data_IF_745758095705
#
_entry.id   IF_745758095705
#
_cell.length_a   1.000
_cell.length_b   1.000
_cell.length_c   1.000
_cell.angle_alpha   90.00
_cell.angle_beta   90.00
_cell.angle_gamma   90.00
#
_symmetry.space_group_name_H-M   'P 1'
#
loop_
_entity.id
_entity.type
_entity.pdbx_description
1 polymer ?
#
# COMPACT_ATOMS: atom_id res chain seq x y z
N UNK A 1 9.03 4.22 12.07
CA UNK A 1 9.62 5.05 11.79
C UNK A 1 10.16 5.31 10.15
N UNK A 2 9.92 6.31 9.48
CA UNK A 2 10.15 6.06 7.62
C UNK A 2 11.63 5.97 7.50
N UNK A 3 12.14 5.31 6.59
CA UNK A 3 13.41 5.17 6.61
C UNK A 3 13.60 4.60 4.69
N UNK A 4 14.70 4.27 4.73
CA UNK A 4 15.24 3.93 3.03
C UNK A 4 14.41 2.93 2.73
N UNK A 5 14.47 1.34 3.85
CA UNK A 5 13.35 0.73 3.14
C UNK A 5 12.43 0.97 2.73
N UNK A 6 11.56 1.60 3.23
CA UNK A 6 9.91 2.37 3.06
C UNK A 6 10.33 3.63 1.50
N UNK A 7 10.80 4.03 1.82
CA UNK A 7 10.90 4.77 0.53
C UNK A 7 11.74 3.69 -0.89
N UNK A 8 12.38 2.75 -0.63
CA UNK A 8 12.85 1.21 -1.52
C UNK A 8 11.23 0.91 -2.73
N UNK A 9 10.26 0.54 -1.16
CA UNK A 9 8.86 -0.16 -1.52
C UNK A 9 8.26 0.92 -2.28
N UNK A 10 8.31 2.34 -1.85
CA UNK A 10 7.36 3.28 -2.68
C UNK A 10 7.84 3.22 -3.95
N UNK A 11 8.87 3.40 -4.12
CA UNK A 11 10.18 3.63 -5.51
C UNK A 11 9.65 2.24 -6.61
N UNK A 12 9.33 0.82 -5.86
CA UNK A 12 9.10 -0.06 -6.84
C UNK A 12 8.15 0.24 -7.05
N UNK A 13 6.67 0.62 -6.38
CA UNK A 13 5.29 0.87 -6.81
C UNK A 13 5.27 1.78 -7.63
N UNK A 14 6.19 2.64 -7.73
CA UNK A 14 5.84 4.12 -8.29
C UNK A 14 6.45 3.34 -9.85
N UNK A 15 7.31 2.88 -10.41
CA UNK A 15 7.82 1.80 -11.21
C UNK A 15 7.19 0.84 -11.68
N UNK A 16 6.26 0.20 -11.13
CA UNK A 16 5.51 -0.63 -11.80
C UNK A 16 5.14 -0.68 -13.14
N UNK A 17 4.72 0.32 -13.23
CA UNK A 17 3.76 0.56 -14.59
C UNK A 17 4.50 1.67 -15.20
N UNK A 18 4.30 2.04 -16.20
CA UNK A 18 4.48 3.69 -17.07
C UNK A 18 3.43 3.94 -16.68
N UNK A 19 3.62 5.17 -16.56
CA UNK A 19 2.62 6.62 -16.13
C UNK A 19 1.99 5.79 -14.91
N UNK A 20 2.41 5.96 -13.49
CA UNK A 20 1.97 5.32 -12.20
C UNK A 20 1.64 6.73 -11.62
N UNK A 21 0.35 6.60 -10.81
CA UNK A 21 0.36 7.63 -10.06
C UNK A 21 0.31 6.96 -8.66
N UNK A 22 1.32 6.92 -7.51
CA UNK A 22 1.34 6.32 -6.02
C UNK A 22 0.33 7.40 -5.62
N UNK A 23 -0.73 6.38 -4.11
CA UNK A 23 -1.35 6.80 -3.48
C UNK A 23 -0.78 5.94 -2.06
N UNK A 24 -0.32 7.00 -1.18
CA UNK A 24 0.04 6.07 0.47
C UNK A 24 -1.04 6.54 1.39
N UNK A 25 -1.40 5.96 1.88
CA UNK A 25 -2.71 5.49 3.13
C UNK A 25 -1.70 5.39 4.04
N UNK A 26 -1.59 6.44 5.09
CA UNK A 26 -1.61 6.23 6.31
C UNK A 26 -2.53 5.79 7.60
N UNK A 27 -2.44 5.07 8.57
CA UNK A 27 -2.99 4.96 9.45
C UNK A 27 -2.96 5.45 10.57
N UNK A 28 -4.06 5.93 11.01
CA UNK A 28 -4.11 7.19 12.34
C UNK A 28 -3.37 6.76 13.63
N UNK A 29 -3.44 7.12 14.48
CA UNK A 29 -2.23 6.80 15.54
C UNK A 29 -2.96 4.99 16.55
N UNK A 30 -4.60 5.77 16.47
CA UNK A 30 -5.52 4.70 17.87
C UNK A 30 -5.75 3.75 17.12
N UNK A 31 -5.65 3.18 15.65
CA UNK A 31 -5.38 2.36 14.99
C UNK A 31 -4.07 1.22 14.97
N UNK A 32 -3.52 2.09 14.62
CA UNK A 32 -2.39 1.68 14.73
C UNK A 32 -1.72 1.01 16.05
N UNK A 33 -2.29 1.46 17.06
CA UNK A 33 -2.07 1.22 18.33
C UNK A 33 -3.10 0.51 18.93
N UNK A 34 -4.34 -0.01 18.38
CA UNK A 34 -5.06 -1.25 18.77
C UNK A 34 -4.36 -2.09 17.78
N UNK A 35 -4.23 -2.14 16.93
CA UNK A 35 -3.61 -3.20 15.64
C UNK A 35 -2.23 -3.75 15.62
N UNK A 36 -1.24 -2.77 15.84
CA UNK A 36 0.44 -2.86 15.73
C UNK A 36 1.03 -2.89 17.37
N UNK A 37 0.14 -1.93 17.94
CA UNK A 37 1.16 -1.19 18.77
C UNK A 37 1.71 0.12 19.17
N UNK A 38 2.49 0.46 19.82
CA UNK A 38 2.94 1.62 20.15
C UNK A 38 3.58 2.46 19.24
N UNK A 39 3.45 3.61 18.56
CA UNK A 39 4.23 4.23 17.72
C UNK A 39 5.19 5.29 18.51
N UNK A 40 6.22 5.37 17.60
CA UNK A 40 7.26 6.67 18.21
C UNK A 40 7.27 7.67 17.89
N UNK A 41 6.21 7.64 16.43
CA UNK A 41 6.44 9.05 15.82
C UNK A 41 4.55 9.03 16.00
N UNK A 42 4.14 10.53 15.87
CA UNK A 42 2.71 10.48 16.03
C UNK A 42 2.35 10.62 14.43
N UNK A 43 1.22 10.46 14.48
CA UNK A 43 0.40 10.30 13.33
C UNK A 43 0.26 11.22 12.20
N UNK A 44 0.55 12.67 12.70
CA UNK A 44 1.37 13.71 11.85
C UNK A 44 2.84 13.67 11.22
N UNK A 45 3.50 13.69 12.02
CA UNK A 45 4.65 13.27 11.81
C UNK A 45 5.04 11.98 10.86
N UNK A 46 4.37 11.09 10.87
CA UNK A 46 4.21 10.32 9.57
C UNK A 46 3.62 10.64 8.38
N UNK A 47 2.58 11.24 8.47
CA UNK A 47 1.94 11.91 7.45
C UNK A 47 3.10 12.97 6.19
N UNK A 48 3.86 13.68 7.24
CA UNK A 48 4.57 14.56 6.58
C UNK A 48 5.72 14.09 6.09
N UNK A 49 6.25 12.99 7.22
CA UNK A 49 7.57 11.89 6.18
C UNK A 49 7.57 11.40 5.16
N UNK A 50 5.57 10.81 4.95
CA UNK A 50 5.38 10.20 3.81
C UNK A 50 5.31 11.57 2.34
N UNK A 51 4.67 12.50 2.83
CA UNK A 51 4.37 13.79 2.07
C UNK A 51 5.91 14.15 1.39
N UNK A 52 7.04 14.20 2.15
CA UNK A 52 8.54 14.39 1.24
C UNK A 52 8.96 13.47 0.81
N UNK A 53 8.15 12.21 0.27
CA UNK A 53 9.32 10.98 -0.29
C UNK A 53 8.91 11.42 -1.75
N UNK A 54 9.84 11.50 -2.73
CA UNK A 54 9.95 11.49 -4.29
C UNK A 54 9.02 10.98 -4.93
N UNK A 55 8.73 9.18 -4.02
CA UNK A 55 7.79 8.68 -5.39
C UNK A 55 6.28 8.97 -5.09
N UNK A 56 6.71 9.50 -4.00
CA UNK A 56 4.70 9.76 -3.72
C UNK A 56 4.08 10.66 -4.54
N UNK A 57 3.00 10.29 -5.30
CA UNK A 57 1.96 11.64 -5.66
C UNK A 57 0.94 12.49 -4.37
N UNK A 58 -0.01 11.29 -4.24
CA UNK A 58 -0.95 11.63 -3.02
C UNK A 58 -0.44 10.87 -1.73
N UNK A 59 -0.96 11.59 -0.28
CA UNK A 59 -1.07 10.65 0.61
C UNK A 59 -2.39 11.30 1.33
N UNK A 60 -2.60 9.94 1.52
CA UNK A 60 -4.21 9.57 2.58
C UNK A 60 -3.92 9.49 3.95
N UNK A 61 -4.83 10.51 4.84
CA UNK A 61 -4.47 10.82 5.89
C UNK A 61 -5.88 9.70 6.79
N UNK A 62 -5.32 9.00 7.86
CA UNK A 62 -6.39 9.22 8.59
C UNK A 62 -6.96 7.44 8.00
N UNK A 63 -6.08 6.51 7.19
CA UNK A 63 -6.20 5.08 5.68
C UNK A 63 -6.86 3.94 6.88
N UNK A 64 -8.33 3.73 6.21
CA UNK A 64 -8.64 2.25 7.24
C UNK A 64 -8.02 1.47 7.03
N UNK A 65 -7.65 0.17 8.76
CA UNK A 65 -6.98 -0.43 8.84
C UNK A 65 -7.35 -1.74 7.67
N UNK A 66 -8.36 -2.22 7.56
CA UNK A 66 -9.00 -2.80 6.21
C UNK A 66 -9.40 -2.00 5.51
N UNK A 67 -8.89 -2.38 4.07
CA UNK A 67 -9.59 -1.98 2.96
C UNK A 67 -10.84 -1.85 2.44
N UNK A 68 -11.87 -0.96 2.37
CA UNK A 68 -12.92 -1.41 1.88
C UNK A 68 -13.42 -1.50 0.36
N UNK A 69 -14.09 -1.56 -0.10
CA UNK A 69 -14.54 -1.42 -1.85
C UNK A 69 -14.80 0.12 -2.05
N UNK A 70 -15.90 0.07 -0.92
CA UNK A 70 -16.08 2.33 -1.16
C UNK A 70 -15.14 3.09 -1.06
N UNK A 71 -13.94 2.21 0.04
CA UNK A 71 -12.58 2.96 -0.09
C UNK A 71 -12.06 2.84 -1.23
N UNK A 72 -11.67 1.91 -1.75
CA UNK A 72 -10.93 2.03 -3.51
C UNK A 72 -12.23 2.60 -4.37
N UNK A 73 -12.97 2.39 -4.98
CA UNK A 73 -14.11 3.24 -5.34
C UNK A 73 -13.94 4.59 -5.21
N UNK A 74 -13.84 5.40 -4.14
CA UNK A 74 -13.37 6.54 -3.48
C UNK A 74 -12.83 7.29 -3.77
N UNK A 75 -11.31 6.33 -4.43
CA UNK A 75 -9.92 6.62 -4.25
C UNK A 75 -9.63 6.98 -5.97
N UNK A 76 -10.53 5.65 -6.29
CA UNK A 76 -10.11 5.92 -7.86
C UNK A 76 -9.09 4.48 -7.89
N UNK A 77 -8.64 3.93 -7.02
CA UNK A 77 -8.00 2.94 -6.78
C UNK A 77 -7.65 1.76 -7.78
N UNK A 78 -6.62 1.32 -8.52
CA UNK A 78 -6.63 0.22 -9.46
C UNK A 78 -6.19 -1.03 -8.98
N UNK A 79 -5.12 -0.38 -8.12
CA UNK A 79 -4.01 -1.97 -7.64
C UNK A 79 -3.88 -1.32 -6.11
N UNK A 80 -3.85 -2.68 -4.83
CA UNK A 80 -3.31 -2.35 -3.78
C UNK A 80 -1.74 -2.84 -4.04
N UNK A 81 -0.95 -2.32 -3.05
CA UNK A 81 0.70 -2.83 -3.66
C UNK A 81 1.10 -2.93 -1.34
N UNK A 82 1.11 -4.07 -1.33
CA UNK A 82 1.62 -4.65 -0.20
C UNK A 82 2.51 -6.00 0.04
N UNK A 83 3.54 -6.36 1.12
CA UNK A 83 3.62 -7.20 0.81
C UNK A 83 2.83 -8.58 1.44
N UNK A 84 3.22 -9.81 0.22
CA UNK A 84 2.68 -11.48 0.13
C UNK A 84 2.54 -11.75 1.70
N UNK A 85 3.30 -11.34 2.84
CA UNK A 85 3.17 -11.85 3.96
C UNK A 85 1.98 -11.92 4.47
N UNK A 86 0.25 -12.64 4.63
CA UNK A 86 -0.64 -12.73 5.69
C UNK A 86 -0.51 -11.84 6.77
N UNK A 87 -0.84 -10.61 6.72
CA UNK A 87 -0.94 -9.18 7.28
C UNK A 87 -2.17 -9.94 8.80
N UNK A 88 -1.65 -10.15 9.75
CA UNK A 88 -2.37 -10.72 10.88
C UNK A 88 -2.95 -9.45 11.43
N UNK A 89 -4.46 -9.27 12.06
CA UNK A 89 -4.75 -8.13 13.03
C UNK A 89 -5.65 -9.10 14.04
N UNK A 90 -6.16 -8.74 15.02
CA UNK A 90 -6.68 -9.41 16.47
C UNK A 90 -7.96 -9.97 16.05
N UNK A 91 -8.34 -9.65 14.47
CA UNK A 91 -9.72 -9.78 14.21
C UNK A 91 -9.68 -10.46 13.02
N UNK A 92 -8.59 -10.79 12.24
CA UNK A 92 -8.49 -11.51 10.95
C UNK A 92 -7.11 -11.60 10.66
N UNK A 93 -7.20 -13.50 9.68
CA UNK A 93 -5.91 -13.64 9.67
C UNK A 93 -4.94 -13.10 8.91
N UNK A 94 -5.38 -12.59 8.23
CA UNK A 94 -5.25 -11.51 6.90
C UNK A 94 -6.04 -10.47 6.34
N UNK A 95 -5.62 -9.68 6.24
CA UNK A 95 -6.73 -8.13 6.33
C UNK A 95 -6.67 -7.85 4.83
N UNK A 96 -6.11 -8.51 4.08
CA UNK A 96 -5.86 -8.18 2.44
C UNK A 96 -6.65 -9.82 1.65
N UNK A 97 -6.54 -10.59 2.29
CA UNK A 97 -7.41 -11.85 1.45
C UNK A 97 -8.50 -11.04 1.19
N UNK A 98 -9.83 -10.73 1.40
CA UNK A 98 -10.59 -9.90 0.44
C UNK A 98 -10.16 -9.76 -0.76
N UNK A 99 -8.68 -8.71 -0.52
CA UNK A 99 -8.32 -8.11 -1.62
C UNK A 99 -7.78 -8.94 -2.60
N UNK A 100 -7.02 -10.09 -2.40
CA UNK A 100 -6.63 -11.40 -3.11
C UNK A 100 -7.36 -12.35 -3.49
N UNK A 101 -8.23 -12.33 -3.32
CA UNK A 101 -9.62 -13.15 -3.34
C UNK A 101 -10.22 -12.44 -5.11
N UNK A 102 -10.54 -11.19 -4.72
CA UNK A 102 -10.97 -10.03 -5.50
C UNK A 102 -9.80 -9.92 -6.99
N UNK A 103 -8.67 -10.09 -7.03
CA UNK A 103 -7.61 -9.74 -7.85
C UNK A 103 -7.56 -8.36 -8.04
N UNK A 104 -7.78 -7.94 -7.32
CA UNK A 104 -6.58 -6.74 -7.27
C UNK A 104 -5.81 -6.52 -6.33
N UNK A 105 -5.17 -7.14 -5.93
CA UNK A 105 -3.76 -7.46 -5.39
C UNK A 105 -3.13 -7.69 -6.91
N UNK A 106 -2.03 -6.81 -7.51
CA UNK A 106 -1.41 -7.97 -8.69
C UNK A 106 -0.27 -8.47 -7.95
N UNK A 107 0.62 -7.94 -6.88
CA UNK A 107 1.87 -8.73 -6.52
C UNK A 107 1.77 -9.77 -5.19
N UNK A 108 2.03 -10.74 -6.08
CA UNK A 108 2.19 -12.34 -5.37
C UNK A 108 3.00 -12.48 -6.07
N UNK A 109 4.55 -11.94 -5.53
CA UNK A 109 5.76 -12.64 -5.12
C UNK A 109 6.53 -11.70 -3.88
N UNK A 110 7.02 -12.31 -3.10
CA UNK A 110 7.22 -11.39 -1.65
C UNK A 110 8.53 -10.33 -2.02
N UNK A 111 8.60 -9.58 -1.59
CA UNK A 111 9.34 -8.32 -1.78
C UNK A 111 10.76 -8.65 -1.25
N UNK A 112 11.22 -9.91 -1.56
CA UNK A 112 12.56 -10.15 -1.34
C UNK A 112 13.62 -8.57 -1.27
N UNK A 113 14.39 -8.32 -1.11
CA UNK A 113 15.38 -7.63 -1.16
C UNK A 113 16.53 -7.75 -2.19
N UNK A 114 16.75 -8.82 -2.51
CA UNK A 114 17.15 -9.70 -3.50
C UNK A 114 16.34 -9.70 -5.05
N UNK A 115 15.74 -9.47 -5.09
CA UNK A 115 14.95 -9.90 -6.60
C UNK A 115 14.36 -8.59 -7.51
N UNK A 116 14.87 -7.68 -7.91
CA UNK A 116 14.41 -6.82 -8.85
C UNK A 116 13.40 -6.73 -10.09
N UNK A 117 12.80 -8.28 -10.19
CA UNK A 117 12.01 -8.43 -10.93
C UNK A 117 10.42 -8.68 -10.07
N UNK A 118 9.62 -8.01 -10.37
CA UNK A 118 8.47 -8.17 -9.97
C UNK A 118 7.48 -8.54 -10.89
N UNK A 119 7.31 -9.76 -11.06
CA UNK A 119 6.89 -10.26 -12.44
C UNK A 119 4.92 -10.07 -12.17
N UNK A 120 4.19 -9.06 -12.79
CA UNK A 120 3.37 -8.74 -12.66
C UNK A 120 2.82 -9.57 -13.44
N UNK A 121 2.13 -10.55 -12.70
CA UNK A 121 0.80 -11.62 -14.11
C UNK A 121 -0.56 -10.77 -13.77
N UNK A 122 -0.35 -9.34 -14.43
CA UNK A 122 -1.94 -9.31 -14.70
C UNK A 122 -2.17 -9.99 -15.76
N UNK A 123 -3.30 -11.27 -15.24
CA UNK A 123 -4.54 -11.04 -16.21
C UNK A 123 -5.37 -10.78 -15.81
N UNK A 124 -6.39 -10.17 -17.40
CA UNK A 124 -7.31 -9.41 -17.42
C UNK A 124 -7.30 -8.19 -18.02
N UNK A 125 -8.14 -7.79 -18.91
CA UNK A 125 -8.24 -6.49 -19.72
C UNK A 125 -8.07 -5.14 -19.27
N UNK A 126 -7.14 -4.57 -18.80
CA UNK A 126 -7.34 -2.78 -18.25
C UNK A 126 -6.20 -2.70 -19.24
N UNK A 127 -6.98 -1.14 -19.41
CA UNK A 127 -5.72 0.29 -20.10
C UNK A 127 -4.38 0.36 -19.24
N UNK A 128 -3.54 0.55 -20.11
CA UNK A 128 -2.14 0.22 -19.62
C UNK A 128 -1.26 1.75 -18.97
N UNK A 129 -2.09 2.49 -19.08
CA UNK A 129 -1.78 3.98 -18.51
C UNK A 129 -2.56 4.57 -17.41
N UNK A 130 -1.94 5.46 -16.74
CA UNK A 130 -3.00 6.05 -15.82
C UNK A 130 -3.07 5.47 -14.53
N UNK A 131 -2.61 4.37 -13.84
CA UNK A 131 -2.94 3.68 -13.05
C UNK A 131 -2.65 4.31 -11.33
N UNK A 132 -3.49 4.20 -10.92
CA UNK A 132 -3.49 4.38 -9.21
C UNK A 132 -3.61 3.37 -8.14
N UNK A 133 -2.51 2.98 -7.75
CA UNK A 133 -1.89 2.43 -6.54
C UNK A 133 -1.83 2.69 -5.16
N UNK A 134 -2.32 1.80 -4.16
CA UNK A 134 -2.46 2.30 -2.80
C UNK A 134 -1.26 1.69 -2.06
N UNK A 135 -0.34 2.04 -1.32
CA UNK A 135 0.42 1.13 -0.61
C UNK A 135 0.07 2.10 1.03
N UNK A 136 -0.70 0.96 1.95
CA UNK A 136 -0.82 1.21 3.22
C UNK A 136 0.16 1.02 4.49
N UNK A 137 0.75 2.07 5.12
CA UNK A 137 1.87 2.27 6.24
C UNK A 137 1.26 2.21 7.68
#
# INVERSE_FOLDING_TARGET
MFHSGHARQLMQAKCAFPDTYLIVGVSNDADVHHYKGRTVMNEKERYEAIRHCRYVDEVINDAPWSITDEFLQKHKIDFVAHDDIPYASPDSEDVYKPLKDAGILPFNESFNENNAFIDVQINYPFSITGKKILIQS
#
